data_IF_998098976810
#
_entry.id   IF_998098976810
#
_cell.length_a   1.000
_cell.length_b   1.000
_cell.length_c   1.000
_cell.angle_alpha   90.00
_cell.angle_beta   90.00
_cell.angle_gamma   90.00
#
_symmetry.space_group_name_H-M   'P 1'
#
loop_
_entity.id
_entity.type
_entity.pdbx_description
1 polymer ?
#
# COMPACT_ATOMS: atom_id res chain seq x y z
N UNK A 1 -19.59 -21.08 -40.37
CA UNK A 1 -19.06 -20.03 -39.85
C UNK A 1 -18.82 -20.83 -38.60
N UNK A 2 -17.49 -20.87 -38.06
CA UNK A 2 -16.78 -20.79 -36.94
C UNK A 2 -16.84 -19.73 -36.31
N UNK A 3 -16.72 -19.31 -35.02
CA UNK A 3 -16.57 -18.53 -34.29
C UNK A 3 -14.88 -18.63 -33.90
N UNK A 4 -14.12 -17.90 -33.78
CA UNK A 4 -13.08 -17.76 -32.91
C UNK A 4 -13.27 -17.67 -31.54
N UNK A 5 -13.01 -18.89 -31.27
CA UNK A 5 -12.52 -18.94 -29.54
C UNK A 5 -11.35 -18.21 -29.18
N UNK A 6 -11.14 -17.09 -28.56
CA UNK A 6 -10.53 -16.15 -28.09
C UNK A 6 -10.03 -16.98 -26.59
N UNK A 7 -8.76 -18.02 -27.33
CA UNK A 7 -8.05 -18.13 -26.29
C UNK A 7 -7.46 -17.03 -25.38
N UNK A 8 -8.26 -16.78 -24.43
CA UNK A 8 -7.47 -16.18 -22.91
C UNK A 8 -6.43 -16.79 -22.92
N UNK A 9 -4.91 -16.68 -22.36
CA UNK A 9 -3.42 -16.73 -22.50
C UNK A 9 -3.61 -16.54 -21.25
N UNK A 10 -4.20 -17.47 -19.79
CA UNK A 10 -4.07 -17.76 -19.18
C UNK A 10 -2.18 -17.53 -18.48
N UNK A 11 -1.36 -16.97 -18.17
CA UNK A 11 -0.48 -16.93 -17.95
C UNK A 11 0.14 -18.19 -17.16
N UNK A 12 0.55 -19.08 -17.70
CA UNK A 12 1.11 -20.25 -17.27
C UNK A 12 2.22 -20.31 -16.15
N UNK A 13 1.79 -21.04 -15.18
CA UNK A 13 2.53 -20.37 -13.81
C UNK A 13 3.88 -20.00 -13.37
N UNK A 14 3.88 -18.49 -13.52
CA UNK A 14 4.95 -17.52 -13.47
C UNK A 14 5.78 -18.41 -12.96
N UNK A 15 7.45 -18.47 -13.14
CA UNK A 15 8.25 -19.06 -12.74
C UNK A 15 8.70 -18.17 -11.40
N UNK A 16 8.73 -19.05 -10.30
CA UNK A 16 8.53 -18.53 -8.64
C UNK A 16 9.76 -17.95 -8.75
N UNK A 17 10.85 -18.36 -9.48
CA UNK A 17 12.57 -17.91 -9.69
C UNK A 17 12.33 -16.38 -10.01
N UNK A 18 11.52 -15.64 -10.50
CA UNK A 18 11.09 -14.67 -11.05
C UNK A 18 10.78 -13.34 -9.99
N UNK A 19 10.46 -13.68 -8.77
CA UNK A 19 9.35 -12.50 -7.81
C UNK A 19 10.03 -12.81 -6.52
N UNK A 20 11.65 -11.66 -6.38
CA UNK A 20 12.45 -11.79 -5.06
C UNK A 20 12.98 -13.10 -5.01
N UNK A 21 13.89 -13.36 -3.64
CA UNK A 21 14.83 -14.08 -2.96
C UNK A 21 14.80 -14.62 -1.84
N UNK A 22 14.62 -15.68 -2.03
CA UNK A 22 14.76 -16.74 -0.76
C UNK A 22 16.15 -16.68 -0.07
N UNK A 23 15.83 -15.80 1.63
CA UNK A 23 16.74 -15.45 2.32
C UNK A 23 17.16 -17.06 2.93
N UNK A 24 18.35 -17.07 3.80
CA UNK A 24 18.87 -18.52 4.40
C UNK A 24 17.91 -18.10 5.94
N UNK A 25 18.18 -19.03 6.47
CA UNK A 25 18.14 -19.40 7.84
C UNK A 25 18.51 -18.24 8.57
N UNK A 26 19.83 -18.00 8.25
CA UNK A 26 20.83 -17.35 9.09
C UNK A 26 19.65 -15.50 9.30
N UNK A 27 19.33 -14.96 8.12
CA UNK A 27 18.67 -14.07 7.57
C UNK A 27 17.48 -13.90 7.98
N UNK A 28 16.77 -15.28 8.55
CA UNK A 28 15.34 -15.76 8.55
C UNK A 28 14.89 -14.32 9.75
N UNK A 29 15.57 -14.90 10.90
CA UNK A 29 14.96 -13.92 12.01
C UNK A 29 15.05 -12.68 12.17
N UNK A 30 16.40 -12.12 11.74
CA UNK A 30 16.31 -10.71 11.08
C UNK A 30 14.71 -10.25 10.03
N UNK A 31 14.41 -11.01 9.16
CA UNK A 31 13.65 -10.97 8.31
C UNK A 31 12.26 -10.69 9.15
N UNK A 32 11.73 -11.60 9.48
CA UNK A 32 10.74 -11.60 10.69
C UNK A 32 10.86 -10.50 11.91
N UNK A 33 11.80 -10.48 12.32
CA UNK A 33 12.03 -9.22 13.27
C UNK A 33 11.29 -7.28 12.97
N UNK A 34 11.49 -7.14 11.38
CA UNK A 34 11.00 -6.56 10.87
C UNK A 34 10.11 -6.43 9.67
N UNK A 35 9.48 -7.55 10.37
CA UNK A 35 8.04 -7.46 9.71
C UNK A 35 6.79 -7.63 10.63
N UNK A 36 5.83 -7.64 10.15
CA UNK A 36 4.57 -7.63 10.96
C UNK A 36 4.55 -8.59 11.59
N UNK A 37 3.90 -8.54 12.63
CA UNK A 37 3.84 -9.22 14.20
C UNK A 37 2.63 -10.55 13.84
N UNK A 38 2.89 -11.19 12.86
CA UNK A 38 1.71 -12.71 12.93
C UNK A 38 1.05 -13.11 13.56
N UNK A 39 1.65 -13.31 15.04
CA UNK A 39 1.18 -13.17 16.38
C UNK A 39 0.22 -12.40 16.94
N UNK A 40 0.24 -10.92 16.52
CA UNK A 40 -1.26 -10.43 17.26
C UNK A 40 -2.39 -9.92 16.26
N UNK A 41 -1.88 -10.20 15.28
CA UNK A 41 -3.40 -9.75 14.29
C UNK A 41 -3.24 -10.95 13.29
N UNK A 42 -4.17 -11.16 12.81
CA UNK A 42 -4.61 -12.20 11.87
C UNK A 42 -4.34 -11.05 10.41
N UNK A 43 -3.45 -11.39 9.69
CA UNK A 43 -2.65 -10.74 8.51
C UNK A 43 -3.02 -11.81 7.48
N UNK A 44 -3.44 -10.68 6.38
CA UNK A 44 -3.26 -12.00 5.43
C UNK A 44 -2.11 -12.94 4.35
N UNK A 45 -2.17 -13.94 4.64
CA UNK A 45 -0.85 -14.08 3.92
C UNK A 45 -1.11 -14.10 2.63
N UNK A 46 0.26 -13.84 1.81
CA UNK A 46 0.13 -13.21 0.72
C UNK A 46 1.71 -14.22 -0.01
N UNK A 47 1.75 -13.99 -1.33
CA UNK A 47 2.86 -13.90 -1.98
C UNK A 47 3.64 -13.64 -3.35
N UNK A 48 4.55 -13.14 -3.35
CA UNK A 48 5.03 -12.45 -4.60
C UNK A 48 4.72 -13.17 -5.85
N UNK A 49 4.22 -12.46 -6.97
CA UNK A 49 3.81 -13.07 -8.20
C UNK A 49 2.21 -13.74 -7.82
N UNK A 50 1.40 -13.63 -6.58
CA UNK A 50 0.04 -14.02 -6.77
C UNK A 50 -1.07 -12.93 -6.73
N UNK A 51 -1.78 -13.73 -8.11
CA UNK A 51 -2.69 -12.28 -8.50
C UNK A 51 -4.20 -12.43 -7.97
N UNK A 52 -4.27 -11.52 -7.12
CA UNK A 52 -5.55 -11.03 -6.09
C UNK A 52 -6.67 -10.79 -7.06
N UNK A 53 -7.86 -10.65 -7.05
CA UNK A 53 -9.13 -10.62 -7.25
C UNK A 53 -9.06 -10.72 -8.74
N UNK A 54 -8.52 -11.44 -9.24
CA UNK A 54 -7.95 -11.74 -10.43
C UNK A 54 -7.91 -10.69 -11.73
N UNK A 55 -6.96 -9.94 -10.57
CA UNK A 55 -6.48 -7.89 -11.23
C UNK A 55 -5.11 -7.74 -11.03
N UNK A 56 -5.02 -8.30 -9.42
CA UNK A 56 -3.82 -7.62 -9.08
C UNK A 56 -2.30 -8.48 -8.93
N UNK A 57 -1.46 -8.63 -9.75
CA UNK A 57 -0.25 -9.14 -9.79
C UNK A 57 0.76 -8.41 -8.24
N UNK A 58 0.69 -9.04 -7.35
CA UNK A 58 1.57 -8.86 -6.17
C UNK A 58 3.21 -8.53 -6.57
N UNK A 59 3.48 -7.64 -6.46
CA UNK A 59 5.08 -7.33 -6.97
C UNK A 59 6.31 -7.01 -5.41
N UNK A 60 6.05 -6.73 -4.84
CA UNK A 60 7.17 -6.08 -3.62
C UNK A 60 6.21 -5.40 -2.49
N UNK A 61 6.78 -5.81 -1.31
CA UNK A 61 6.32 -5.26 -0.08
C UNK A 61 6.10 -3.67 0.27
N UNK A 62 5.78 -2.98 0.26
CA UNK A 62 6.08 -1.21 0.25
C UNK A 62 5.77 -0.73 1.98
N UNK A 63 5.36 -1.32 2.66
CA UNK A 63 5.45 -1.14 4.24
C UNK A 63 4.38 -2.15 4.98
N UNK A 64 4.44 -1.81 6.47
CA UNK A 64 3.28 -2.24 7.51
C UNK A 64 2.67 -1.55 8.35
N UNK A 65 1.80 -1.60 8.92
CA UNK A 65 1.60 -0.79 10.27
C UNK A 65 0.70 -1.94 11.18
N UNK A 66 0.32 -1.40 12.21
CA UNK A 66 -0.14 -2.15 13.38
C UNK A 66 -1.66 -3.25 13.10
N UNK A 67 -2.43 -3.08 11.93
CA UNK A 67 -3.38 -3.52 11.49
C UNK A 67 -3.59 -3.60 9.65
N UNK A 68 -2.39 -3.33 9.15
CA UNK A 68 -2.42 -3.62 7.54
C UNK A 68 -0.85 -3.56 7.21
N UNK A 69 -1.07 -4.15 6.31
CA UNK A 69 0.39 -4.58 5.11
C UNK A 69 -0.21 -4.00 4.06
N UNK A 70 1.42 -3.30 3.26
CA UNK A 70 1.24 -2.53 2.04
C UNK A 70 1.74 -3.46 0.69
N UNK A 71 1.36 -3.28 -0.25
CA UNK A 71 2.46 -3.88 -1.16
C UNK A 71 2.09 -3.14 -3.01
N UNK A 72 3.15 -2.99 -3.30
CA UNK A 72 3.08 -2.78 -4.90
C UNK A 72 2.48 -4.10 -5.72
N UNK A 73 1.34 -3.69 -6.14
CA UNK A 73 0.99 -4.42 -7.34
C UNK A 73 0.97 -3.69 -8.70
N UNK A 74 0.89 -4.79 -9.69
CA UNK A 74 0.46 -4.09 -11.41
C UNK A 74 -0.81 -4.96 -11.55
N UNK A 75 -2.07 -3.42 -11.70
CA UNK A 75 -3.11 -3.83 -12.02
C UNK A 75 -3.18 -4.08 -13.73
N UNK A 76 -3.44 -5.43 -13.72
CA UNK A 76 -3.87 -6.27 -15.47
C UNK A 76 -4.18 -5.79 -16.05
N UNK A 77 -5.91 -5.44 -15.68
CA UNK A 77 -6.47 -4.77 -16.40
C UNK A 77 -6.42 -3.02 -16.85
N UNK A 78 -5.81 -2.10 -15.92
CA UNK A 78 -5.58 -0.70 -16.48
C UNK A 78 -4.14 -0.56 -16.69
N UNK A 79 -3.35 -1.32 -16.22
CA UNK A 79 -1.68 -1.56 -16.81
C UNK A 79 -1.05 -0.67 -16.25
N UNK A 80 -1.47 -0.39 -14.43
CA UNK A 80 -0.38 0.47 -13.79
C UNK A 80 0.10 0.16 -12.61
N UNK A 81 0.80 0.67 -11.72
CA UNK A 81 1.22 0.45 -10.55
C UNK A 81 0.31 0.99 -9.71
N UNK A 82 0.10 0.07 -8.71
CA UNK A 82 -1.01 0.49 -7.44
C UNK A 82 -0.29 -0.44 -6.03
N UNK A 83 -1.05 0.22 -5.08
CA UNK A 83 -0.10 0.10 -3.28
C UNK A 83 -1.59 -0.15 -3.03
N UNK A 84 -1.37 -1.57 -2.74
CA UNK A 84 -2.44 -2.55 -2.20
C UNK A 84 -2.41 -2.41 -0.61
N UNK A 85 -3.23 -1.91 0.44
CA UNK A 85 -3.37 -1.73 1.53
C UNK A 85 -4.60 -2.63 2.32
N UNK A 86 -4.13 -3.92 2.90
CA UNK A 86 -4.62 -5.32 3.15
C UNK A 86 -4.74 -5.04 4.17
N UNK A 87 -6.05 -4.59 4.90
CA UNK A 87 -5.84 -5.04 6.60
C UNK A 87 -6.42 -6.11 7.16
N UNK A 88 -6.17 -6.46 8.57
CA UNK A 88 -6.37 -7.42 9.53
C UNK A 88 -7.70 -8.00 9.03
N UNK A 89 -8.01 -9.21 9.77
CA UNK A 89 -9.63 -9.83 9.40
C UNK A 89 -9.87 -9.41 11.14
N UNK A 90 -9.21 -8.83 12.15
CA UNK A 90 -9.63 -8.06 13.13
C UNK A 90 -10.15 -6.95 13.60
N UNK A 91 -9.67 -6.15 12.66
CA UNK A 91 -9.70 -4.81 12.66
C UNK A 91 -11.00 -4.24 12.47
N UNK A 92 -11.17 -3.05 12.85
CA UNK A 92 -12.67 -2.14 12.08
C UNK A 92 -12.01 -1.42 10.65
N UNK A 93 -11.74 -2.41 9.97
CA UNK A 93 -11.35 -1.18 8.47
C UNK A 93 -12.70 -0.54 8.36
N UNK A 94 -13.53 -1.09 8.98
CA UNK A 94 -15.07 -0.43 8.15
C UNK A 94 -15.29 1.43 8.96
N UNK A 95 -13.74 1.58 9.72
CA UNK A 95 -13.93 2.78 10.04
C UNK A 95 -13.08 3.94 8.68
N UNK A 96 -11.75 3.45 8.84
CA UNK A 96 -11.28 3.82 7.97
C UNK A 96 -11.93 3.85 7.09
N UNK A 97 -12.48 3.03 5.75
CA UNK A 97 -12.92 3.04 4.54
C UNK A 97 -14.22 3.78 4.78
N UNK A 98 -15.21 3.83 5.69
CA UNK A 98 -16.11 5.08 5.64
C UNK A 98 -15.68 6.20 6.01
N UNK A 99 -14.69 6.72 6.40
CA UNK A 99 -14.15 7.90 6.78
C UNK A 99 -13.62 8.21 5.39
N UNK A 100 -12.79 7.80 4.56
CA UNK A 100 -12.20 8.26 3.33
C UNK A 100 -13.64 8.13 2.01
N UNK A 101 -14.84 7.17 2.53
CA UNK A 101 -16.06 7.25 1.70
C UNK A 101 -16.31 8.71 1.70
N UNK A 102 -16.66 9.62 3.24
CA UNK A 102 -16.93 10.51 3.40
C UNK A 102 -16.43 11.90 3.21
N UNK A 103 -15.07 11.63 3.08
CA UNK A 103 -14.06 12.73 2.80
C UNK A 103 -14.12 12.51 1.28
N UNK A 104 -14.38 11.51 0.61
CA UNK A 104 -14.42 11.20 -0.93
C UNK A 104 -15.60 12.45 -1.41
N UNK A 105 -16.87 11.96 -0.36
CA UNK A 105 -18.49 12.60 -0.78
C UNK A 105 -18.21 14.23 -1.05
N UNK A 106 -17.38 14.58 0.18
CA UNK A 106 -17.66 15.70 0.92
C UNK A 106 -16.82 16.67 -0.34
N UNK A 107 -15.61 16.45 -0.52
CA UNK A 107 -14.88 16.66 -1.51
C UNK A 107 -14.71 16.43 -3.02
N UNK A 108 -15.56 15.72 -3.41
CA UNK A 108 -16.35 15.87 -4.72
C UNK A 108 -15.72 16.86 -6.11
N UNK A 109 -16.48 17.64 -5.22
CA UNK A 109 -15.95 19.11 -6.38
C UNK A 109 -14.69 20.02 -6.25
N UNK A 110 -13.71 19.51 -5.35
CA UNK A 110 -13.07 20.59 -4.32
C UNK A 110 -11.27 19.94 -4.75
N UNK A 111 -10.56 20.71 -4.64
CA UNK A 111 -8.55 20.54 -4.99
C UNK A 111 -8.63 19.32 -3.59
N UNK A 112 -8.83 17.75 -3.61
CA UNK A 112 -7.92 17.04 -3.03
C UNK A 112 -6.61 15.87 -3.36
N UNK A 113 -5.71 17.42 -4.06
CA UNK A 113 -4.38 16.55 -4.74
C UNK A 113 -3.32 16.38 -4.05
N UNK A 114 -4.05 16.57 -2.69
CA UNK A 114 -2.46 16.62 -1.90
C UNK A 114 -3.04 15.23 -0.42
N UNK A 115 -4.58 14.78 -0.38
CA UNK A 115 -4.74 13.90 0.19
C UNK A 115 -4.97 12.52 -1.38
N UNK A 116 -4.52 11.13 0.07
CA UNK A 116 -4.44 10.14 -0.43
C UNK A 116 -5.23 9.33 -0.07
N UNK A 117 -6.06 9.25 -0.98
CA UNK A 117 -6.99 8.73 -0.93
C UNK A 117 -7.65 7.33 -1.62
N UNK A 118 -8.50 6.48 -1.17
CA UNK A 118 -8.52 5.26 -2.18
C UNK A 118 -9.19 5.60 -3.37
N UNK A 119 -8.78 4.71 -4.32
CA UNK A 119 -9.55 4.97 -5.68
C UNK A 119 -10.37 2.92 -6.14
N UNK A 120 -10.26 2.21 -5.47
CA UNK A 120 -11.29 1.24 -5.67
C UNK A 120 -10.76 0.52 -4.23
N UNK A 121 -11.68 -0.46 -4.20
CA UNK A 121 -11.33 -1.56 -2.85
C UNK A 121 -12.08 -2.73 -3.86
N UNK A 122 -11.43 -3.71 -2.78
CA UNK A 122 -12.25 -5.27 -2.70
C UNK A 122 -12.20 -6.55 -1.49
N UNK A 123 -12.70 -7.58 -1.18
CA UNK A 123 -12.67 -8.18 -0.42
C UNK A 123 -11.49 -9.67 -0.34
N UNK A 124 -10.72 -9.87 0.27
CA UNK A 124 -10.13 -10.93 0.37
C UNK A 124 -10.59 -11.79 1.83
N UNK A 125 -11.05 -13.39 1.68
CA UNK A 125 -11.60 -14.41 2.03
C UNK A 125 -10.60 -14.63 3.17
N UNK A 126 -11.15 -14.27 4.08
CA UNK A 126 -10.20 -14.71 5.79
C UNK A 126 -10.03 -16.26 5.61
N UNK A 127 -9.12 -16.65 6.92
CA UNK A 127 -9.47 -18.25 7.41
C UNK A 127 -10.90 -18.50 7.98
N UNK A 128 -11.38 -17.42 8.42
CA UNK A 128 -13.01 -17.96 8.84
C UNK A 128 -13.88 -17.11 7.63
N UNK A 129 -14.51 -17.56 7.38
CA UNK A 129 -15.75 -16.85 6.47
C UNK A 129 -16.32 -15.72 6.36
N UNK A 130 -16.74 -15.29 8.08
CA UNK A 130 -17.46 -13.88 8.40
C UNK A 130 -16.01 -13.55 8.61
N UNK A 131 -14.71 -13.58 8.88
CA UNK A 131 -13.67 -12.50 8.70
C UNK A 131 -12.96 -12.37 7.51
N UNK A 132 -13.07 -11.45 6.73
CA UNK A 132 -12.95 -10.86 5.41
C UNK A 132 -11.67 -10.01 5.84
N UNK A 133 -10.45 -10.41 4.60
CA UNK A 133 -9.22 -8.72 5.14
C UNK A 133 -10.02 -8.07 3.60
N UNK A 134 -10.46 -6.30 3.99
CA UNK A 134 -10.55 -5.36 3.56
C UNK A 134 -9.19 -5.20 2.21
N UNK A 135 -9.42 -4.75 1.31
CA UNK A 135 -8.00 -4.12 0.62
C UNK A 135 -8.76 -3.01 0.11
N UNK A 136 -7.64 -1.68 0.13
CA UNK A 136 -7.97 -0.35 -0.12
C UNK A 136 -6.66 -0.50 -1.34
N UNK A 137 -7.22 -0.30 -2.35
CA UNK A 137 -6.24 0.59 -3.56
C UNK A 137 -5.82 2.15 -3.09
N UNK A 138 -4.61 1.96 -3.87
CA UNK A 138 -4.31 3.49 -3.52
C UNK A 138 -3.28 3.76 -4.77
N UNK A 139 -2.99 4.95 -5.12
CA UNK A 139 -1.88 5.20 -5.80
C UNK A 139 -0.47 4.78 -5.60
N UNK A 140 0.32 4.48 -5.35
CA UNK A 140 1.62 4.31 -4.97
C UNK A 140 2.61 5.70 -5.31
N UNK A 141 3.68 5.76 -4.10
CA UNK A 141 3.91 6.37 -3.04
C UNK A 141 5.26 6.02 -2.75
N UNK A 142 5.80 7.11 -2.70
CA UNK A 142 7.19 7.08 -2.00
C UNK A 142 7.10 6.80 -0.63
N UNK A 143 8.38 7.09 0.23
CA UNK A 143 8.35 7.20 1.69
C UNK A 143 7.58 7.81 2.24
N UNK A 144 7.41 7.97 3.84
CA UNK A 144 7.26 8.71 4.35
C UNK A 144 7.83 9.97 4.51
N UNK A 145 7.46 11.12 5.27
CA UNK A 145 8.26 12.30 5.50
C UNK A 145 9.81 11.90 6.71
N UNK A 146 9.13 10.60 7.76
CA UNK A 146 9.82 10.30 8.83
C UNK A 146 11.18 9.15 8.09
N UNK A 147 11.34 9.05 6.57
CA UNK A 147 12.25 8.80 5.71
C UNK A 147 13.78 9.31 6.54
N UNK A 148 14.79 8.72 6.33
CA UNK A 148 16.21 9.81 5.96
C UNK A 148 16.66 10.76 4.96
N UNK A 149 15.87 10.20 3.78
CA UNK A 149 15.38 11.22 2.63
C UNK A 149 15.78 12.59 2.87
N UNK A 150 14.38 12.50 4.07
CA UNK A 150 13.82 14.03 4.26
C UNK A 150 14.82 14.96 4.42
N UNK A 151 15.66 14.59 5.60
CA UNK A 151 16.70 14.96 6.01
C UNK A 151 17.60 15.64 4.94
N UNK A 152 18.42 14.87 3.53
CA UNK A 152 18.82 14.99 2.94
C UNK A 152 18.02 15.77 1.84
N UNK A 153 16.80 15.97 1.79
CA UNK A 153 16.32 16.86 0.75
C UNK A 153 16.31 18.87 1.11
N UNK A 154 16.57 19.47 0.09
CA UNK A 154 16.63 20.95 0.67
C UNK A 154 15.84 21.48 1.48
N UNK A 155 15.97 22.63 2.70
CA UNK A 155 14.92 23.56 3.06
C UNK A 155 13.87 24.00 2.48
N UNK A 156 13.88 24.47 1.21
CA UNK A 156 13.16 24.76 0.41
C UNK A 156 11.84 24.13 -0.29
N UNK A 157 12.48 22.47 -0.53
CA UNK A 157 11.64 20.98 -0.50
C UNK A 157 11.03 20.90 0.69
N UNK A 158 11.10 20.77 2.21
CA UNK A 158 10.96 20.61 2.88
C UNK A 158 9.68 21.72 3.82
N UNK A 159 10.36 23.08 3.34
CA UNK A 159 8.94 24.24 3.03
C UNK A 159 7.78 23.72 2.20
N UNK A 160 8.28 23.43 0.69
CA UNK A 160 7.04 23.17 0.29
C UNK A 160 6.31 22.10 0.51
N UNK A 161 6.78 20.83 1.18
CA UNK A 161 6.03 20.12 1.87
C UNK A 161 4.94 19.99 2.94
N UNK A 162 5.48 20.72 4.04
CA UNK A 162 5.07 21.74 4.95
C UNK A 162 3.78 22.74 4.52
N UNK A 163 3.91 23.38 3.72
CA UNK A 163 2.92 24.37 2.96
C UNK A 163 1.82 23.36 2.44
N UNK A 164 2.23 22.50 1.32
CA UNK A 164 1.13 21.28 1.14
C UNK A 164 0.53 20.49 1.71
N UNK A 165 0.96 20.45 3.19
CA UNK A 165 0.53 19.70 4.00
C UNK A 165 -0.41 20.05 4.86
N UNK A 166 -0.38 21.73 4.68
CA UNK A 166 -1.29 22.60 5.77
C UNK A 166 -2.33 22.87 4.39
N UNK A 167 -2.28 22.61 3.23
CA UNK A 167 -3.45 22.96 1.87
C UNK A 167 -4.58 21.62 2.31
N UNK A 168 -3.87 20.46 2.80
CA UNK A 168 -4.34 19.14 2.74
C UNK A 168 -5.29 18.99 4.18
N UNK A 169 -5.09 20.24 4.91
CA UNK A 169 -5.60 19.51 6.37
C UNK A 169 -6.79 20.82 6.14
N UNK A 170 -6.43 22.19 5.73
CA UNK A 170 -7.45 23.08 5.16
C UNK A 170 -8.41 22.60 4.73
N UNK A 171 -8.20 21.49 3.37
CA UNK A 171 -9.28 21.16 2.49
C UNK A 171 -10.03 20.21 3.62
N UNK A 172 -9.80 19.39 4.57
CA UNK A 172 -10.40 18.46 5.19
C UNK A 172 -11.26 19.00 6.49
N UNK A 173 -10.49 20.39 7.42
CA UNK A 173 -11.32 21.21 7.83
C UNK A 173 -12.40 21.90 7.53
N UNK A 174 -12.41 22.27 5.84
CA UNK A 174 -13.24 22.99 5.07
C UNK A 174 -14.74 21.73 5.01
N UNK A 175 -14.37 20.63 4.88
CA UNK A 175 -15.23 19.87 4.84
C UNK A 175 -15.96 19.16 5.95
N UNK A 176 -15.15 19.71 7.38
CA UNK A 176 -15.79 19.95 8.63
C UNK A 176 -15.11 18.26 9.37
N UNK A 177 -13.87 17.69 8.72
CA UNK A 177 -13.09 16.64 8.91
C UNK A 177 -11.33 16.40 9.73
N UNK A 178 -11.32 16.11 11.04
CA UNK A 178 -10.31 16.45 11.53
C UNK A 178 -9.59 15.17 11.46
N UNK A 179 -8.35 15.72 10.65
CA UNK A 179 -7.48 14.05 10.23
C UNK A 179 -7.19 13.44 11.80
N UNK A 180 -7.20 13.83 13.24
CA UNK A 180 -6.53 13.01 14.26
C UNK A 180 -5.16 12.18 14.54
N UNK A 181 -4.61 12.60 13.61
CA UNK A 181 -3.17 11.72 13.81
C UNK A 181 -2.53 12.40 12.29
N UNK A 182 -1.91 13.91 12.50
CA UNK A 182 -1.25 14.42 11.58
C UNK A 182 0.05 14.58 12.38
N UNK A 183 1.10 13.33 11.49
CA UNK A 183 2.82 13.21 11.71
C UNK A 183 3.28 13.16 10.56
N UNK A 184 4.54 12.74 10.76
CA UNK A 184 6.29 12.66 9.63
C UNK A 184 5.86 11.34 9.02
N UNK A 185 4.99 10.13 9.90
CA UNK A 185 4.87 8.90 9.09
C UNK A 185 3.47 9.30 8.47
N UNK A 186 2.64 9.66 8.97
CA UNK A 186 1.52 9.72 7.67
C UNK A 186 1.67 10.93 6.89
N UNK A 187 2.72 11.33 6.15
CA UNK A 187 2.85 12.40 5.06
C UNK A 187 3.93 12.08 4.14
N UNK A 188 3.45 11.47 2.72
CA UNK A 188 4.44 10.60 1.95
C UNK A 188 4.63 11.12 0.70
N UNK A 189 5.85 11.39 0.42
CA UNK A 189 6.48 11.76 -0.97
C UNK A 189 5.96 11.06 -1.81
N UNK A 190 5.75 11.93 -2.99
CA UNK A 190 5.22 11.88 -4.23
C UNK A 190 6.30 10.85 -5.00
N UNK A 191 6.46 9.99 -6.26
CA UNK A 191 7.54 9.01 -6.36
C UNK A 191 7.22 9.71 -8.15
N UNK A 192 8.27 8.98 -9.17
CA UNK A 192 7.98 8.35 -10.38
C UNK A 192 7.53 7.51 -10.64
N UNK A 193 5.87 7.15 -11.61
CA UNK A 193 5.26 6.19 -11.43
C UNK A 193 6.24 4.90 -12.04
N UNK A 194 6.22 3.86 -12.00
CA UNK A 194 7.09 2.91 -12.63
C UNK A 194 6.14 1.97 -13.57
N UNK A 195 5.08 2.28 -13.70
CA UNK A 195 3.93 1.40 -14.43
C UNK A 195 4.62 0.83 -15.78
N UNK A 196 5.41 1.65 -16.61
CA UNK A 196 6.55 1.23 -18.03
C UNK A 196 7.25 0.76 -17.68
N UNK A 197 7.70 0.13 -16.81
CA UNK A 197 8.78 -0.79 -16.66
C UNK A 197 8.37 -2.12 -15.76
N UNK A 198 9.51 -3.36 -16.75
CA UNK A 198 8.91 -4.64 -16.21
C UNK A 198 9.61 -4.56 -14.93
N UNK A 199 8.96 -6.01 -14.62
CA UNK A 199 9.47 -6.51 -13.14
C UNK A 199 11.05 -6.56 -12.78
N UNK A 200 11.55 -6.98 -13.77
CA UNK A 200 12.97 -6.78 -12.86
C UNK A 200 14.16 -5.46 -13.40
N UNK A 201 13.25 -4.32 -14.50
CA UNK A 201 13.93 -3.10 -14.30
C UNK A 201 12.98 -2.37 -12.41
N UNK A 202 11.78 -2.53 -12.13
CA UNK A 202 11.40 -2.27 -11.17
C UNK A 202 12.26 -2.95 -9.50
N UNK A 203 12.37 -4.12 -10.06
CA UNK A 203 13.66 -4.39 -8.80
C UNK A 203 14.97 -4.03 -8.84
N UNK A 204 15.43 -3.82 -10.00
CA UNK A 204 16.56 -2.54 -10.28
C UNK A 204 16.51 -1.38 -9.32
N UNK A 205 15.78 -0.94 -9.66
CA UNK A 205 15.07 0.31 -8.81
C UNK A 205 14.82 0.57 -6.92
N UNK A 206 14.04 -0.57 -6.79
CA UNK A 206 13.35 -0.43 -5.63
C UNK A 206 13.97 -1.56 -4.60
N UNK A 207 15.42 -2.25 -5.45
CA UNK A 207 15.38 -3.76 -4.79
C UNK A 207 14.95 -4.69 -5.30
N UNK A 208 15.29 -5.77 -5.36
CA UNK A 208 15.02 -7.12 -5.46
C UNK A 208 14.39 -7.47 -3.88
N UNK A 209 13.58 -8.36 -4.18
CA UNK A 209 12.53 -8.43 -2.40
C UNK A 209 13.22 -9.48 -1.98
N UNK A 210 13.78 -9.68 -0.74
CA UNK A 210 14.31 -10.74 0.36
C UNK A 210 12.81 -11.16 0.83
N UNK A 211 12.62 -12.52 0.34
CA UNK A 211 11.68 -13.21 1.30
C UNK A 211 11.47 -14.68 2.19
N UNK A 212 10.59 -15.34 2.98
CA UNK A 212 11.14 -16.41 3.30
C UNK A 212 9.48 -16.70 3.75
N UNK A 213 9.38 -18.42 3.85
CA UNK A 213 7.83 -18.68 3.56
C UNK A 213 7.60 -18.12 5.02
N UNK A 214 5.79 -18.57 5.34
CA UNK A 214 5.89 -17.96 6.77
C UNK A 214 5.74 -19.51 7.34
N UNK A 215 5.74 -19.39 8.64
CA UNK A 215 6.04 -20.26 9.74
C UNK A 215 4.55 -21.68 9.46
N UNK A 216 4.87 -22.55 9.68
CA UNK A 216 3.76 -23.58 9.58
C UNK A 216 2.94 -23.33 10.27
N UNK A 217 1.15 -23.12 9.88
CA UNK A 217 0.16 -22.51 10.70
C UNK A 217 -0.46 -21.97 10.60
N UNK A 218 0.19 -21.13 9.11
CA UNK A 218 -0.66 -19.93 8.10
C UNK A 218 -1.69 -20.94 7.63
N UNK A 219 -3.39 -20.34 7.54
CA UNK A 219 -4.24 -21.12 6.73
C UNK A 219 -4.02 -20.93 5.26
N UNK A 220 -3.09 -20.28 4.92
CA UNK A 220 -2.88 -20.34 3.01
C UNK A 220 -1.18 -19.92 2.98
N UNK A 221 -0.81 -20.67 2.18
CA UNK A 221 0.47 -20.24 1.79
C UNK A 221 0.62 -18.79 1.57
N UNK A 222 1.85 -17.77 2.17
CA UNK A 222 2.02 -16.72 2.19
C UNK A 222 3.94 -16.03 2.51
N UNK A 223 3.82 -15.51 2.50
CA UNK A 223 5.59 -15.02 2.53
C UNK A 223 5.90 -13.54 3.46
N UNK A 224 6.76 -13.89 4.27
CA UNK A 224 7.75 -12.69 4.72
C UNK A 224 8.21 -12.38 3.35
N UNK A 225 7.98 -10.98 3.38
CA UNK A 225 9.06 -10.33 2.72
C UNK A 225 9.64 -8.90 2.90
N UNK A 226 10.66 -8.53 3.02
CA UNK A 226 11.71 -7.67 3.67
C UNK A 226 10.92 -6.05 2.77
N UNK A 227 10.79 -4.66 3.14
CA UNK A 227 10.02 -3.92 2.27
C UNK A 227 11.25 -2.84 1.50
N UNK A 228 10.49 -2.66 0.19
CA UNK A 228 11.13 -2.19 -0.41
C UNK A 228 12.10 -0.78 -0.44
N UNK A 229 12.99 -0.71 -1.06
CA UNK A 229 14.18 0.33 -0.57
C UNK A 229 14.00 1.87 -1.59
N UNK A 230 13.56 2.10 -1.41
CA UNK A 230 12.50 3.59 -2.99
C UNK A 230 13.96 4.40 -2.86
N UNK A 231 14.66 4.72 -3.35
CA UNK A 231 15.92 5.52 -3.52
C UNK A 231 15.42 7.03 -3.80
N UNK A 232 16.31 7.82 -2.85
CA UNK A 232 15.81 9.46 -3.40
C UNK A 232 15.68 10.29 -4.88
N UNK A 233 16.10 8.98 -5.58
CA UNK A 233 15.75 9.43 -7.26
C UNK A 233 14.85 9.39 -7.39
N UNK A 234 14.04 8.52 -6.94
CA UNK A 234 12.49 8.19 -7.25
C UNK A 234 11.52 9.49 -7.07
N UNK A 235 11.86 10.27 -5.71
CA UNK A 235 10.94 10.90 -5.35
C UNK A 235 10.97 12.11 -5.68
N UNK A 236 9.84 13.18 -5.63
CA UNK A 236 9.12 14.11 -6.24
C UNK A 236 8.69 15.10 -5.01
N UNK A 237 8.82 16.00 -5.34
CA UNK A 237 8.72 16.97 -4.49
C UNK A 237 7.19 17.20 -3.88
N UNK A 238 6.00 16.77 -4.47
CA UNK A 238 5.22 17.06 -3.86
C UNK A 238 4.73 15.89 -2.86
N UNK A 239 4.18 16.15 -1.60
CA UNK A 239 3.24 15.24 -0.53
C UNK A 239 1.90 14.95 -0.40
N UNK A 240 1.58 13.65 -0.04
CA UNK A 240 0.41 13.60 0.47
C UNK A 240 0.37 13.08 1.69
N UNK A 241 -1.11 13.51 2.59
CA UNK A 241 -1.45 13.33 3.26
C UNK A 241 -2.50 11.80 3.89
N UNK A 242 -2.02 10.86 4.29
CA UNK A 242 -2.46 9.55 4.10
C UNK A 242 -2.89 9.22 5.55
N UNK A 243 -3.38 7.99 5.73
CA UNK A 243 -3.80 7.51 6.92
C UNK A 243 -5.26 8.10 7.71
N UNK A 244 -6.75 7.94 7.37
CA UNK A 244 -7.73 8.15 7.81
C UNK A 244 -8.18 7.26 8.73
N UNK A 245 -7.13 6.40 9.12
CA UNK A 245 -8.08 5.35 10.87
C UNK A 245 -8.03 6.32 11.94
N UNK A 246 -7.89 8.04 12.33
CA UNK A 246 -8.06 8.10 13.41
C UNK A 246 -9.14 9.66 13.16
N UNK A 247 -9.23 9.96 11.75
CA UNK A 247 -10.00 10.83 11.86
C UNK A 247 -11.46 11.22 11.69
N UNK A 248 -11.98 11.86 12.65
CA UNK A 248 -13.46 11.97 13.08
C UNK A 248 -14.19 13.38 12.18
N UNK A 249 -15.48 13.44 12.03
CA UNK A 249 -16.34 14.56 12.17
C UNK A 249 -16.23 15.65 12.93
N UNK A 250 -15.81 16.76 13.17
CA UNK A 250 -15.98 17.49 13.79
C UNK A 250 -17.76 18.10 14.39
N UNK A 251 -18.34 17.58 13.23
CA UNK A 251 -19.69 18.37 14.03
C UNK A 251 -20.30 17.44 14.44
N UNK A 252 -19.89 15.93 15.15
CA UNK A 252 -20.28 14.81 15.62
C UNK A 252 -19.80 14.93 16.66
N UNK A 253 -20.54 15.43 17.97
CA UNK A 253 -20.43 15.21 19.16
C UNK A 253 -20.56 14.25 19.47
N UNK A 254 -19.27 13.50 20.43
CA UNK A 254 -19.41 12.38 21.12
C UNK A 254 -20.69 12.40 22.56
#
# INVERSE_FOLDING_TARGET
MQSPTSNLIVPEASDVSTFGDFIDLDDYDILEHYSENMDEHEYYPICLGEIVEKRYCVMHKLGHGAFSTVWLAHDLQKKVDVALKIMTADCEWNYEFRMQNEIIQRLKDTDTSNLLLYQDTFSLRGRDPDRNHRVLVFPVRGPSLSSPHTDRMSMATRMSAAKQLLKAIESLHGCGIIHGDVSSGNVLWDMVPLDKYNTATKYKYLGRPEKAALRPGAWKAGELVSEAKIPQSLLRAKVYLSDFGLATDANIRS
#
